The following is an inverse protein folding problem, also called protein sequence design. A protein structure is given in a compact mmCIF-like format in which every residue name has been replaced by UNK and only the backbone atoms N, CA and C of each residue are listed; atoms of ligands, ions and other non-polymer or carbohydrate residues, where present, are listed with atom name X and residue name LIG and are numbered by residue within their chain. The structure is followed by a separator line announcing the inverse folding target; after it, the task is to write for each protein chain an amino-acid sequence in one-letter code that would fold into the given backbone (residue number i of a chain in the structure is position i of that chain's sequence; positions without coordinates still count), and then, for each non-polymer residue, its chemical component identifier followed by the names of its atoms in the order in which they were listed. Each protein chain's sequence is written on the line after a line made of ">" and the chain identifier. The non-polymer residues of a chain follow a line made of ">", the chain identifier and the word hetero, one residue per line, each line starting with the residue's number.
data_IF_702683180826
#
_entry.id   IF_702683180826
#
_cell.length_a   1.000
_cell.length_b   1.000
_cell.length_c   1.000
_cell.angle_alpha   90.00
_cell.angle_beta   90.00
_cell.angle_gamma   90.00
#
_symmetry.space_group_name_H-M   'P 1'
#
loop_
_entity.id
_entity.type
_entity.pdbx_description
1 polymer ?
#
# COMPACT_ATOMS: atom_id res chain seq x y z
N UNK A 1 13.55 5.20 14.19
CA UNK A 1 13.82 4.54 12.71
C UNK A 1 12.16 5.28 12.96
N UNK A 2 12.26 5.40 11.50
CA UNK A 2 10.73 5.53 11.23
C UNK A 2 9.80 4.53 11.00
N UNK A 3 9.10 3.91 11.19
CA UNK A 3 7.94 3.17 11.66
C UNK A 3 6.70 3.07 10.71
N UNK A 4 6.60 1.96 9.95
CA UNK A 4 6.21 1.55 8.66
C UNK A 4 5.14 0.91 8.87
N UNK A 5 3.70 0.65 8.18
CA UNK A 5 2.81 -0.42 8.21
C UNK A 5 1.88 -0.06 6.90
N UNK A 6 1.77 -1.47 6.81
CA UNK A 6 1.16 -1.74 5.36
C UNK A 6 -0.19 -2.42 5.47
N UNK A 7 -1.38 -2.16 5.09
CA UNK A 7 -2.61 -2.95 4.96
C UNK A 7 -2.96 -3.07 2.88
N UNK A 8 -2.30 -4.32 2.56
CA UNK A 8 -2.41 -4.66 0.69
C UNK A 8 -3.50 -4.97 0.78
N UNK A 9 -3.74 -4.70 -0.98
CA UNK A 9 -4.78 -5.63 -1.27
C UNK A 9 -4.15 -6.13 -2.76
N UNK A 10 -4.71 -5.26 -4.02
CA UNK A 10 -4.07 -5.76 -5.46
C UNK A 10 -2.19 -6.07 -5.48
N UNK A 11 -2.01 -5.53 -4.40
CA UNK A 11 -0.17 -5.51 -4.35
C UNK A 11 0.34 -6.61 -3.16
N UNK A 12 -0.22 -7.22 -3.15
CA UNK A 12 0.09 -8.56 -1.78
C UNK A 12 0.68 -8.29 -0.73
N UNK A 13 0.67 -7.67 -0.30
CA UNK A 13 2.41 -7.17 0.93
C UNK A 13 3.26 -6.74 0.39
N UNK A 14 3.61 -6.70 -1.13
CA UNK A 14 4.90 -6.61 -1.80
C UNK A 14 5.43 -5.17 -1.36
N UNK A 15 4.72 -4.72 -1.04
CA UNK A 15 5.53 -2.86 -1.04
C UNK A 15 6.01 -3.24 0.74
N UNK A 16 5.32 -3.66 1.57
CA UNK A 16 6.35 -3.52 3.30
C UNK A 16 6.86 -4.74 3.11
N UNK A 17 6.77 -5.82 2.27
CA UNK A 17 7.81 -6.77 2.16
C UNK A 17 8.80 -6.07 1.61
N UNK A 18 9.16 -5.59 0.42
CA UNK A 18 10.17 -5.10 0.09
C UNK A 18 10.51 -4.22 1.06
N UNK A 19 10.46 -2.93 1.54
CA UNK A 19 10.83 -1.85 2.40
C UNK A 19 11.22 -2.65 3.48
N UNK A 20 10.59 -3.82 4.28
CA UNK A 20 11.22 -4.29 5.55
C UNK A 20 12.16 -5.48 4.96
N UNK A 21 12.57 -5.97 3.90
CA UNK A 21 13.72 -6.48 3.65
C UNK A 21 15.14 -5.32 3.46
N UNK A 22 14.69 -4.52 2.88
CA UNK A 22 15.78 -3.62 2.46
C UNK A 22 16.34 -2.92 3.98
N UNK A 23 15.26 -2.65 4.87
CA UNK A 23 15.50 -1.97 5.97
C UNK A 23 15.96 -2.91 7.01
N UNK A 24 16.26 -4.23 6.76
CA UNK A 24 16.83 -5.51 7.39
C UNK A 24 18.02 -5.86 7.21
N UNK A 25 18.90 -5.54 5.49
CA UNK A 25 19.41 -5.46 4.98
C UNK A 25 19.75 -6.87 4.16
N UNK A 26 18.85 -7.25 3.28
CA UNK A 26 18.39 -8.12 2.26
C UNK A 26 19.48 -7.97 1.07
N UNK A 27 20.96 -9.11 1.43
CA UNK A 27 21.55 -8.93 0.39
C UNK A 27 21.03 -8.49 -1.57
N UNK A 28 19.59 -9.19 -1.79
CA UNK A 28 19.25 -9.02 -2.74
C UNK A 28 18.63 -7.79 -3.39
N UNK A 29 18.88 -6.69 -2.74
CA UNK A 29 18.55 -5.26 -2.43
C UNK A 29 20.04 -4.44 -2.25
N UNK A 30 20.65 -5.08 -1.96
CA UNK A 30 21.52 -3.97 -1.97
C UNK A 30 22.59 -3.30 -3.22
N UNK A 31 21.76 -3.80 -4.14
CA UNK A 31 22.32 -2.63 -5.28
C UNK A 31 21.02 -1.68 -6.13
N UNK A 32 20.59 -1.91 -5.04
CA UNK A 32 18.80 -0.86 -5.32
C UNK A 32 19.28 0.53 -5.27
N UNK A 33 19.40 1.69 -5.69
CA UNK A 33 19.87 2.61 -5.50
C UNK A 33 19.25 3.16 -4.19
N UNK A 34 18.38 3.34 -4.23
CA UNK A 34 17.82 3.53 -2.62
C UNK A 34 17.94 2.51 -1.51
N UNK A 35 18.77 1.59 -1.36
CA UNK A 35 19.05 0.45 -0.30
C UNK A 35 19.42 1.53 0.84
N UNK A 36 20.49 2.28 0.98
CA UNK A 36 20.94 3.42 2.13
C UNK A 36 20.15 4.05 2.18
N UNK A 37 19.23 4.67 1.35
CA UNK A 37 17.72 5.62 2.09
C UNK A 37 16.79 4.79 3.07
N UNK A 38 17.07 3.77 2.77
CA UNK A 38 15.82 2.56 3.83
C UNK A 38 16.24 1.93 4.79
N UNK A 39 17.99 1.10 4.22
CA UNK A 39 18.58 0.31 5.31
C UNK A 39 19.28 1.28 6.93
N UNK A 40 18.59 0.99 7.98
CA UNK A 40 18.98 1.33 9.51
C UNK A 40 18.36 2.15 9.33
N UNK A 41 17.34 3.66 8.79
CA UNK A 41 16.39 4.26 8.64
C UNK A 41 14.70 3.77 9.18
N UNK A 42 14.18 2.63 8.51
CA UNK A 42 13.02 2.10 8.42
C UNK A 42 12.69 0.92 9.54
N UNK A 43 11.63 0.68 9.88
CA UNK A 43 11.49 -0.31 10.32
C UNK A 43 9.65 -0.83 9.77
N UNK A 44 9.36 -1.67 9.50
CA UNK A 44 7.83 -2.33 9.28
C UNK A 44 7.23 -2.57 10.40
N UNK A 45 6.20 -2.12 11.06
CA UNK A 45 5.39 -2.96 11.91
C UNK A 45 4.69 -3.91 11.57
N UNK A 46 3.79 -3.95 10.33
CA UNK A 46 2.74 -5.04 10.10
C UNK A 46 3.28 -4.68 8.37
N UNK A 47 2.93 -5.99 7.73
CA UNK A 47 2.54 -5.75 6.32
C UNK A 47 1.71 -7.19 6.24
N UNK A 48 0.59 -6.97 5.74
CA UNK A 48 -0.63 -7.19 5.78
C UNK A 48 -1.70 -7.77 4.34
N UNK A 49 -1.92 -8.40 4.10
CA UNK A 49 -2.63 -8.91 2.70
C UNK A 49 -3.96 -9.04 3.14
N UNK A 50 -4.78 -7.93 3.06
CA UNK A 50 -6.02 -7.79 3.86
C UNK A 50 -7.48 -8.13 2.46
N UNK A 51 -7.40 -9.44 1.60
CA UNK A 51 -8.22 -8.90 0.06
C UNK A 51 -10.31 -8.62 1.30
N UNK A 52 -10.11 -9.42 2.33
CA UNK A 52 -11.47 -9.21 2.18
C UNK A 52 -12.24 -7.87 2.95
N UNK A 53 -13.46 -7.26 2.87
CA UNK A 53 -13.55 -6.69 3.54
C UNK A 53 -14.16 -6.42 5.17
N UNK A 54 -14.64 -7.74 5.44
CA UNK A 54 -14.89 -7.94 6.76
C UNK A 54 -13.78 -8.04 7.61
N UNK A 55 -12.65 -8.42 6.79
CA UNK A 55 -11.11 -8.87 7.48
C UNK A 55 -10.59 -7.42 7.82
N UNK A 56 -10.86 -6.73 6.86
CA UNK A 56 -10.30 -5.46 7.31
C UNK A 56 -11.19 -4.55 8.62
N UNK A 57 -12.38 -4.73 8.52
CA UNK A 57 -13.49 -4.16 9.03
C UNK A 57 -12.88 -4.51 10.84
N UNK A 58 -13.09 -5.58 10.42
CA UNK A 58 -12.59 -6.76 12.01
C UNK A 58 -10.67 -6.00 12.81
N UNK A 59 -10.17 -6.07 11.91
CA UNK A 59 -8.16 -5.41 12.32
C UNK A 59 -8.78 -4.32 12.74
N UNK A 60 -9.10 -2.99 11.90
CA UNK A 60 -8.45 -1.96 11.97
C UNK A 60 -9.48 -1.06 12.46
N UNK A 61 -10.79 -2.21 13.29
CA UNK A 61 -11.96 -1.07 13.35
C UNK A 61 -12.28 0.08 12.80
N UNK A 62 -12.86 -0.24 11.47
CA UNK A 62 -13.17 1.16 10.01
C UNK A 62 -14.34 0.13 9.37
N UNK A 63 -15.19 1.09 8.69
CA UNK A 63 -16.00 0.65 8.25
C UNK A 63 -16.24 1.35 6.96
N UNK A 64 -16.07 0.70 5.79
CA UNK A 64 -15.69 0.44 4.55
C UNK A 64 -17.23 0.43 3.50
N UNK A 65 -17.28 0.79 2.37
CA UNK A 65 -18.54 0.87 1.50
C UNK A 65 -18.55 -0.34 0.93
N UNK A 66 -19.66 -0.75 1.02
CA UNK A 66 -20.58 -1.96 0.17
C UNK A 66 -19.76 -2.59 -1.68
N UNK A 67 -18.90 -2.98 -1.81
CA UNK A 67 -17.94 -3.53 -2.92
C UNK A 67 -19.33 -3.17 -4.22
N UNK A 68 -18.76 -2.80 -5.33
CA UNK A 68 -19.34 -2.32 -6.59
C UNK A 68 -19.71 -3.39 -7.18
N UNK A 69 -19.45 -4.51 -7.38
CA UNK A 69 -19.38 -5.92 -8.12
C UNK A 69 -18.79 -6.81 -6.70
N UNK A 70 -20.08 -8.01 -7.60
CA UNK A 70 -19.63 -9.23 -6.84
C UNK A 70 -18.82 -9.89 -6.97
N UNK A 71 -18.07 -10.36 -6.01
CA UNK A 71 -16.47 -11.17 -6.60
C UNK A 71 -16.27 -12.01 -5.26
N UNK A 72 -16.30 -12.96 -5.38
CA UNK A 72 -15.96 -14.07 -4.30
C UNK A 72 -14.70 -14.75 -3.37
N UNK A 73 -13.77 -13.79 -3.95
CA UNK A 73 -12.21 -14.05 -3.25
C UNK A 73 -11.43 -12.53 -2.47
N UNK A 74 -12.41 -11.27 -3.04
CA UNK A 74 -12.21 -10.18 -2.78
C UNK A 74 -12.90 -9.18 -2.81
N UNK A 75 -13.19 -8.60 -2.02
CA UNK A 75 -13.85 -7.16 -2.34
C UNK A 75 -13.71 -6.38 -3.61
N UNK A 76 -14.10 -6.16 -4.56
CA UNK A 76 -14.19 -5.51 -5.66
C UNK A 76 -15.03 -4.15 -5.89
N UNK A 77 -13.94 -3.03 -6.09
CA UNK A 77 -14.49 -1.58 -6.15
C UNK A 77 -14.20 -1.30 -7.57
N UNK A 78 -15.27 -0.17 -8.08
CA UNK A 78 -14.60 0.90 -9.21
C UNK A 78 -14.03 1.54 -9.11
N UNK A 79 -12.87 2.54 -9.45
CA UNK A 79 -11.56 3.32 -9.24
C UNK A 79 -12.21 4.57 -8.28
N UNK A 80 -13.50 4.74 -8.23
CA UNK A 80 -13.79 6.11 -7.06
C UNK A 80 -13.52 5.48 -6.01
N UNK A 81 -14.47 4.30 -5.47
CA UNK A 81 -14.46 3.43 -4.22
C UNK A 81 -13.20 3.11 -3.82
N UNK A 82 -12.28 2.13 -5.08
CA UNK A 82 -10.88 1.97 -4.88
C UNK A 82 -9.82 3.44 -3.90
N UNK A 83 -10.00 4.27 -4.15
CA UNK A 83 -9.50 5.98 -4.05
C UNK A 83 -9.88 5.83 -2.45
N UNK A 84 -11.32 6.25 -2.21
CA UNK A 84 -12.24 6.15 -0.96
C UNK A 84 -11.76 5.22 -0.06
N UNK A 85 -11.59 3.94 -0.54
CA UNK A 85 -11.38 2.27 0.21
C UNK A 85 -9.90 2.94 0.52
N UNK A 86 -8.44 3.51 0.29
CA UNK A 86 -7.12 3.00 -0.14
C UNK A 86 -6.90 4.32 0.95
N UNK A 87 -7.76 5.43 1.13
CA UNK A 87 -7.52 6.32 2.13
C UNK A 87 -8.13 5.92 3.78
N UNK A 88 -9.36 5.67 3.64
CA UNK A 88 -10.21 5.14 4.69
C UNK A 88 -9.03 3.51 5.85
N UNK A 89 -9.02 3.26 4.57
CA UNK A 89 -7.91 1.90 5.42
C UNK A 89 -6.57 2.60 6.12
N UNK A 90 -6.06 3.50 4.94
CA UNK A 90 -4.59 4.03 5.39
C UNK A 90 -4.62 4.77 6.81
N UNK A 91 -6.16 5.96 6.94
CA UNK A 91 -6.39 6.06 8.56
C UNK A 91 -6.60 5.89 9.15
N UNK A 92 -6.97 4.18 8.97
CA UNK A 92 -7.27 3.05 9.91
C UNK A 92 -6.25 2.60 10.40
N UNK A 93 -5.42 2.70 9.73
CA UNK A 93 -4.15 1.89 9.81
C UNK A 93 -3.02 2.29 10.65
N UNK A 94 -3.12 3.68 10.44
CA UNK A 94 -2.00 5.06 11.06
C UNK A 94 -2.40 4.96 12.48
N UNK A 95 -3.44 5.55 12.78
CA UNK A 95 -4.22 5.26 13.97
C UNK A 95 -4.68 3.59 14.74
N UNK A 96 -4.78 2.51 14.13
CA UNK A 96 -4.08 1.57 15.03
C UNK A 96 -3.09 0.92 15.73
N UNK A 97 -2.17 1.27 14.88
CA UNK A 97 -0.60 1.05 15.01
C UNK A 97 0.23 2.11 15.33
N UNK A 98 -0.34 3.53 15.34
CA UNK A 98 0.22 4.76 15.82
C UNK A 98 1.81 4.97 15.25
N UNK A 99 1.95 4.21 13.78
CA UNK A 99 3.14 4.37 13.15
C UNK A 99 3.15 5.35 12.12
N UNK A 100 4.52 6.24 12.03
CA UNK A 100 5.00 7.30 10.97
C UNK A 100 4.38 7.59 9.73
N UNK A 101 4.72 6.36 8.99
CA UNK A 101 3.65 5.88 7.75
C UNK A 101 2.82 4.82 7.81
N UNK A 102 1.92 5.20 7.34
CA UNK A 102 0.50 4.14 7.08
C UNK A 102 0.38 3.69 5.11
N UNK A 103 0.61 3.13 4.70
CA UNK A 103 0.20 2.19 3.43
C UNK A 103 -0.66 1.77 3.33
N UNK A 104 -1.75 1.67 2.34
CA UNK A 104 -3.17 1.19 1.94
C UNK A 104 -3.18 0.82 0.34
N UNK A 105 -3.68 -0.30 -0.31
CA UNK A 105 -3.51 -0.44 -1.78
C UNK A 105 -5.09 -1.12 -1.83
N UNK A 106 -5.83 -0.61 -3.01
CA UNK A 106 -6.75 -1.74 -3.42
C UNK A 106 -7.08 -1.49 -5.20
N UNK A 107 -7.37 -2.39 -5.84
CA UNK A 107 -7.89 -2.34 -6.83
C UNK A 107 -9.03 -3.38 -7.53
N UNK A 108 -9.75 -2.73 -7.48
CA UNK A 108 -10.91 -4.10 -8.45
C UNK A 108 -11.07 -3.60 -10.07
N UNK A 109 -11.55 -2.86 -10.89
CA UNK A 109 -12.20 -2.05 -11.73
C UNK A 109 -11.57 -1.18 -11.97
N UNK A 110 -10.54 -0.90 -12.82
CA UNK A 110 -9.69 0.49 -12.86
C UNK A 110 -8.33 0.07 -12.73
N UNK A 111 -7.85 1.31 -12.47
CA UNK A 111 -6.14 1.42 -12.33
C UNK A 111 -5.85 1.15 -10.73
N UNK A 112 -7.23 0.99 -9.97
CA UNK A 112 -7.00 0.99 -8.44
C UNK A 112 -6.51 2.35 -7.67
N UNK A 113 -6.20 1.86 -6.29
CA UNK A 113 -5.41 3.20 -5.44
C UNK A 113 -4.60 2.90 -4.73
N UNK A 114 -3.51 3.58 -4.35
CA UNK A 114 -2.59 3.63 -3.68
C UNK A 114 -2.66 4.74 -2.32
N UNK A 115 -2.76 4.93 -0.88
CA UNK A 115 -2.66 6.10 -0.39
C UNK A 115 -1.97 5.48 0.82
N UNK A 116 -0.56 6.78 0.74
CA UNK A 116 0.77 6.73 1.68
C UNK A 116 0.44 7.77 2.80
N UNK A 117 -0.04 7.69 3.81
CA UNK A 117 -0.02 8.53 4.75
C UNK A 117 1.21 8.88 5.99
N UNK A 118 1.47 9.99 5.93
CA UNK A 118 2.34 10.36 6.67
C UNK A 118 1.55 11.10 8.02
N UNK A 119 2.43 11.51 9.31
CA UNK A 119 2.18 12.87 9.86
C UNK A 119 2.04 14.38 9.19
N UNK A 120 2.50 14.47 7.73
CA UNK A 120 2.47 15.57 7.74
C UNK A 120 1.59 16.16 6.53
N UNK A 121 1.61 14.88 5.79
CA UNK A 121 0.44 14.96 4.24
C UNK A 121 -0.08 13.61 3.82
N UNK A 122 -0.71 13.61 3.22
CA UNK A 122 -1.65 12.33 2.62
C UNK A 122 -1.68 12.48 0.70
N UNK A 123 -0.82 11.25 0.48
CA UNK A 123 -0.71 11.06 -0.80
C UNK A 123 -1.26 10.00 -1.24
N UNK A 124 -2.14 10.42 -2.11
CA UNK A 124 -3.17 9.53 -3.40
C UNK A 124 -2.49 9.47 -4.62
N UNK A 125 -2.51 8.03 -5.21
CA UNK A 125 -2.62 7.87 -6.81
C UNK A 125 -3.46 6.83 -7.05
N UNK A 126 -3.33 6.50 -8.25
CA UNK A 126 -3.70 5.47 -8.54
C UNK A 126 -2.51 4.61 -9.74
N UNK A 127 -2.30 3.23 -10.18
CA UNK A 127 -1.44 2.70 -11.02
C UNK A 127 -1.03 3.52 -12.18
N UNK A 128 -0.67 3.05 -13.17
CA UNK A 128 -0.37 3.61 -14.47
C UNK A 128 -1.43 2.63 -15.22
N UNK A 129 -2.14 1.44 -14.99
CA UNK A 129 -2.16 0.26 -15.71
C UNK A 129 -3.92 -0.40 -15.31
N UNK A 130 -4.64 0.19 -16.22
CA UNK A 130 -5.82 0.01 -16.25
C UNK A 130 -5.91 -1.81 -16.32
N UNK A 131 -6.77 -2.28 -15.21
CA UNK A 131 -6.79 -3.49 -14.84
C UNK A 131 -8.80 -3.75 -14.27
N UNK A 132 -9.24 -4.94 -14.68
CA UNK A 132 -10.32 -5.54 -14.40
C UNK A 132 -9.96 -6.64 -13.62
N UNK A 133 -10.58 -6.83 -12.29
CA UNK A 133 -10.54 -8.05 -11.24
C UNK A 133 -11.77 -9.20 -11.82
N UNK A 134 -12.62 -8.76 -12.32
CA UNK A 134 -13.68 -9.49 -12.31
C UNK A 134 -13.53 -10.64 -13.41
N UNK A 135 -12.98 -9.80 -14.39
CA UNK A 135 -12.48 -10.73 -15.67
C UNK A 135 -10.80 -11.45 -15.95
N UNK A 136 -10.01 -10.74 -15.05
CA UNK A 136 -8.50 -11.37 -14.61
C UNK A 136 -7.71 -10.48 -15.60
N UNK A 137 -8.25 -9.59 -16.26
CA UNK A 137 -7.61 -8.76 -17.08
C UNK A 137 -6.30 -7.92 -16.75
N UNK A 138 -5.12 -7.79 -17.45
CA UNK A 138 -4.28 -6.74 -16.74
C UNK A 138 -3.74 -7.41 -14.93
N UNK A 139 -4.63 -8.18 -14.85
CA UNK A 139 -4.04 -7.89 -13.01
C UNK A 139 -2.51 -7.81 -12.37
N UNK A 140 -1.51 -8.94 -13.22
CA UNK A 140 0.06 -8.89 -12.96
C UNK A 140 0.33 -7.47 -13.20
N UNK A 141 0.54 -7.22 -14.56
CA UNK A 141 0.67 -5.77 -15.12
C UNK A 141 0.45 -4.14 -13.95
N UNK A 142 -0.78 -4.72 -13.72
CA UNK A 142 -1.32 -3.08 -12.74
C UNK A 142 -0.35 -3.67 -11.35
N UNK A 143 -0.70 -4.75 -10.78
CA UNK A 143 -0.24 -5.24 -9.04
C UNK A 143 1.16 -4.51 -9.82
N UNK A 144 2.33 -5.21 -10.76
CA UNK A 144 3.77 -5.17 -10.45
C UNK A 144 4.05 -3.15 -10.74
N UNK A 145 3.10 -2.72 -11.32
CA UNK A 145 3.25 -0.84 -11.68
C UNK A 145 3.04 -0.65 -10.53
N UNK A 146 1.74 -0.68 -9.77
CA UNK A 146 0.99 -0.42 -8.53
C UNK A 146 2.69 -0.78 -7.31
N UNK A 147 3.26 -1.96 -7.38
CA UNK A 147 4.00 -1.60 -6.23
C UNK A 147 4.82 -0.77 -6.57
N UNK A 148 5.60 -0.74 -7.85
CA UNK A 148 6.93 -0.30 -8.34
C UNK A 148 6.67 1.80 -7.97
N UNK A 149 5.52 2.36 -8.29
CA UNK A 149 4.86 3.07 -8.32
C UNK A 149 4.90 3.44 -6.81
N UNK A 150 4.29 2.50 -6.16
CA UNK A 150 4.19 2.96 -4.34
C UNK A 150 6.03 3.08 -4.05
N UNK A 151 6.24 1.88 -4.12
CA UNK A 151 7.71 2.39 -3.45
C UNK A 151 8.81 3.62 -3.81
N UNK A 152 8.29 3.33 -5.39
CA UNK A 152 9.14 4.50 -6.10
C UNK A 152 8.90 6.41 -5.06
N UNK A 153 7.47 6.57 -4.48
CA UNK A 153 6.76 7.40 -4.16
C UNK A 153 7.25 6.99 -2.95
N UNK A 154 7.25 6.02 -1.90
CA UNK A 154 7.87 5.77 -0.80
C UNK A 154 8.81 6.56 -0.70
N UNK A 155 9.88 6.37 -1.21
CA UNK A 155 11.43 6.68 -1.26
C UNK A 155 11.62 8.30 -1.09
N UNK A 156 10.97 9.25 -2.19
CA UNK A 156 10.38 10.51 -2.06
C UNK A 156 10.18 11.02 -1.43
N UNK A 157 8.98 10.30 -0.42
CA UNK A 157 8.27 10.72 0.88
C UNK A 157 9.13 10.84 1.93
N UNK A 158 10.50 9.83 2.13
CA UNK A 158 11.67 9.89 2.99
C UNK A 158 12.05 11.10 2.97
N UNK A 159 12.97 10.70 1.53
CA UNK A 159 13.59 11.99 1.13
C UNK A 159 12.88 13.54 1.61
N UNK A 160 11.90 13.87 0.99
CA UNK A 160 11.32 15.34 1.31
C UNK A 160 10.91 15.46 2.64
N UNK A 161 10.13 14.50 3.41
CA UNK A 161 9.48 14.80 5.06
C UNK A 161 10.57 14.25 5.66
N UNK A 162 11.52 13.17 5.75
CA UNK A 162 12.63 12.65 7.22
C UNK A 162 13.76 13.10 6.94
N UNK A 163 14.30 13.99 5.47
CA UNK A 163 15.64 14.51 5.29
C UNK A 163 16.22 13.11 4.89
N UNK A 164 16.16 11.91 4.23
CA UNK A 164 17.22 11.04 4.13
C UNK A 164 17.83 11.44 2.52
N UNK A 165 18.84 10.79 2.47
CA UNK A 165 20.00 10.98 1.78
C UNK A 165 20.98 9.63 0.93
#
# INVERSE_FOLDING_TARGET
>A
MISVATAECFTHGKIGIKIHKMACGYREFEKDPNYSIINGNVFVIASMFLPSKKGIESILDVKLPEPDYVFKYSKAYNQENDILVAKMVANALKNKLNCDIAISSTAGVGNGAICILTDKNEYNFTSDIYGDLIKGENILKRQDNGVNKAFNTFVEILKKEYGLK
#
